data_IF_559832915784
#
_entry.id   IF_559832915784
#
_cell.length_a   1.000
_cell.length_b   1.000
_cell.length_c   1.000
_cell.angle_alpha   90.00
_cell.angle_beta   90.00
_cell.angle_gamma   90.00
#
_symmetry.space_group_name_H-M   'P 1'
#
loop_
_entity.id
_entity.type
_entity.pdbx_description
1 polymer ?
#
# COMPACT_ATOMS: atom_id res chain seq x y z
N UNK A 1 -17.41 -26.61 26.17
CA UNK A 1 -16.46 -26.24 24.75
C UNK A 1 -16.68 -25.35 24.25
N UNK A 2 -16.41 -24.34 24.47
CA UNK A 2 -16.36 -22.66 23.82
C UNK A 2 -15.15 -22.51 22.79
N UNK A 3 -14.99 -23.05 21.67
CA UNK A 3 -14.01 -22.52 20.70
C UNK A 3 -13.66 -21.08 20.61
N UNK A 4 -12.58 -21.60 20.46
CA UNK A 4 -11.57 -20.28 20.61
C UNK A 4 -11.35 -19.92 19.11
N UNK A 5 -12.26 -19.37 18.83
CA UNK A 5 -12.48 -18.13 17.43
C UNK A 5 -11.18 -17.33 17.87
N UNK A 6 -10.20 -17.30 17.11
CA UNK A 6 -8.97 -16.66 17.01
C UNK A 6 -9.13 -15.79 15.81
N UNK A 7 -9.69 -14.53 16.71
CA UNK A 7 -9.99 -13.14 15.79
C UNK A 7 -8.41 -12.82 15.75
N UNK A 8 -7.59 -12.77 14.27
CA UNK A 8 -6.94 -12.19 13.61
C UNK A 8 -8.13 -11.14 13.99
N UNK A 9 -7.67 -10.10 14.36
CA UNK A 9 -7.84 -8.99 14.67
C UNK A 9 -7.59 -8.16 13.35
N UNK A 10 -8.62 -8.25 12.97
CA UNK A 10 -9.03 -7.34 11.35
C UNK A 10 -7.95 -5.80 11.53
N UNK A 11 -6.79 -5.78 11.00
CA UNK A 11 -6.68 -4.87 11.17
C UNK A 11 -6.99 -3.14 10.60
N UNK A 12 -7.20 -2.48 11.11
CA UNK A 12 -8.59 -1.50 11.07
C UNK A 12 -7.66 -0.48 9.62
N UNK A 13 -8.78 -0.42 8.66
CA UNK A 13 -8.24 0.53 7.78
C UNK A 13 -7.09 1.59 8.13
N UNK A 14 -7.35 2.30 8.96
CA UNK A 14 -6.14 3.75 9.54
C UNK A 14 -5.20 2.92 9.92
N UNK A 15 -4.82 1.46 10.57
CA UNK A 15 -3.66 0.98 10.09
C UNK A 15 -3.17 0.81 9.34
N UNK A 16 -3.64 0.49 8.36
CA UNK A 16 -3.34 0.05 7.06
C UNK A 16 -3.40 1.33 5.95
N UNK A 17 -3.76 2.04 5.90
CA UNK A 17 -3.75 3.37 5.99
C UNK A 17 -1.99 3.82 6.48
N UNK A 18 -1.89 4.23 7.55
CA UNK A 18 -0.20 4.03 8.30
C UNK A 18 0.51 3.54 7.90
N UNK A 19 0.44 2.17 7.81
CA UNK A 19 1.51 0.94 7.23
C UNK A 19 1.69 1.58 5.94
N UNK A 20 0.31 2.09 4.68
CA UNK A 20 1.05 2.33 3.43
C UNK A 20 2.02 3.55 3.24
N UNK A 21 1.20 4.60 4.19
CA UNK A 21 2.32 6.20 4.69
C UNK A 21 3.39 5.22 5.05
N UNK A 22 3.99 4.63 5.85
CA UNK A 22 5.15 4.69 6.20
C UNK A 22 6.27 3.40 5.14
N UNK A 23 5.21 2.75 4.15
CA UNK A 23 6.03 2.34 3.49
C UNK A 23 6.39 2.99 2.21
N UNK A 24 5.42 4.18 1.96
CA UNK A 24 6.05 4.89 1.16
C UNK A 24 7.37 5.93 1.54
N UNK A 25 7.37 6.52 2.71
CA UNK A 25 8.37 6.84 3.65
C UNK A 25 9.46 6.23 2.81
N UNK A 26 9.54 5.18 3.43
CA UNK A 26 10.68 3.60 3.50
C UNK A 26 10.87 4.01 2.10
N UNK A 27 10.42 4.10 1.30
CA UNK A 27 10.73 3.66 -0.32
C UNK A 27 11.33 5.02 -0.67
N UNK A 28 11.08 6.22 -0.54
CA UNK A 28 11.64 7.01 -0.61
C UNK A 28 12.91 7.50 0.14
N UNK A 29 13.22 7.35 1.34
CA UNK A 29 14.33 6.66 1.99
C UNK A 29 15.54 6.19 1.30
N UNK A 30 14.65 4.91 1.20
CA UNK A 30 15.73 3.98 0.71
C UNK A 30 16.35 4.50 -0.83
N UNK A 31 15.43 5.15 -1.47
CA UNK A 31 15.76 5.64 -3.21
C UNK A 31 16.87 6.37 -2.73
N UNK A 32 16.83 7.20 -1.83
CA UNK A 32 17.58 8.31 -1.72
C UNK A 32 19.28 8.19 -1.31
N UNK A 33 18.81 7.13 -0.23
CA UNK A 33 20.01 6.11 0.04
C UNK A 33 20.71 5.62 -1.05
N UNK A 34 20.13 4.77 -1.61
CA UNK A 34 20.55 4.05 -2.64
C UNK A 34 21.09 4.84 -3.80
N UNK A 35 20.32 6.12 -3.98
CA UNK A 35 21.25 7.19 -5.07
C UNK A 35 22.37 7.64 -4.47
N UNK A 36 23.13 7.66 -3.13
CA UNK A 36 23.73 8.42 -2.96
C UNK A 36 25.10 7.22 -3.08
N UNK A 37 25.01 6.24 -2.62
CA UNK A 37 25.86 4.77 -2.38
C UNK A 37 26.43 4.60 -4.39
N UNK A 38 25.06 5.03 -4.96
CA UNK A 38 25.33 4.92 -6.27
C UNK A 38 26.24 6.28 -6.76
N UNK A 39 25.79 7.04 -7.10
CA UNK A 39 26.85 7.81 -6.98
C UNK A 39 28.09 8.29 -6.35
N UNK A 40 28.43 7.55 -5.04
CA UNK A 40 29.44 7.46 -4.50
C UNK A 40 30.56 5.84 -5.45
N UNK A 41 29.78 5.20 -6.16
CA UNK A 41 30.49 4.32 -6.82
C UNK A 41 30.27 3.12 -6.16
N UNK A 42 30.18 3.01 -4.93
CA UNK A 42 29.80 1.99 -3.93
C UNK A 42 29.02 0.40 -4.42
N UNK A 43 28.17 0.48 -5.16
CA UNK A 43 26.70 -0.11 -5.38
C UNK A 43 27.16 -0.49 -6.98
N UNK A 44 26.77 -1.76 -7.66
CA UNK A 44 26.64 -1.58 -8.81
C UNK A 44 25.02 -1.11 -9.36
N UNK A 45 24.81 -1.31 -10.55
CA UNK A 45 23.22 -0.87 -11.02
C UNK A 45 22.51 -1.93 -10.75
N UNK A 46 22.76 -3.43 -10.76
CA UNK A 46 22.18 -4.46 -10.39
C UNK A 46 21.87 -4.82 -8.59
N UNK A 47 22.87 -3.76 -8.29
CA UNK A 47 22.73 -4.15 -5.99
C UNK A 47 21.54 -2.90 -6.08
N UNK A 48 21.54 -1.53 -6.74
CA UNK A 48 20.56 -0.64 -6.74
C UNK A 48 19.13 -1.33 -6.72
N UNK A 49 18.93 -1.96 -8.34
CA UNK A 49 17.94 -2.05 -8.90
C UNK A 49 16.94 -3.20 -7.93
N UNK A 50 17.80 -3.97 -7.74
CA UNK A 50 17.23 -5.32 -6.50
C UNK A 50 16.86 -5.04 -4.72
N UNK A 51 17.47 -3.46 -4.41
CA UNK A 51 17.28 -3.06 -3.18
C UNK A 51 15.79 -1.94 -3.50
N UNK A 52 15.91 -1.26 -4.50
CA UNK A 52 14.72 -0.69 -4.93
C UNK A 52 13.26 -1.59 -5.39
N UNK A 53 13.52 -2.45 -5.84
CA UNK A 53 12.68 -3.61 -5.92
C UNK A 53 12.35 -4.36 -4.60
N UNK A 54 13.08 -4.37 -3.69
CA UNK A 54 12.50 -4.84 -1.98
C UNK A 54 11.71 -3.84 -1.61
N UNK A 55 12.24 -2.58 -1.34
CA UNK A 55 11.07 -1.89 -1.00
C UNK A 55 9.99 -1.43 -1.61
N UNK A 56 9.72 -1.22 -2.73
CA UNK A 56 8.84 -1.51 -3.64
C UNK A 56 7.42 -2.28 -3.48
N UNK A 57 8.05 -3.99 -2.85
CA UNK A 57 7.12 -5.18 -3.15
C UNK A 57 6.44 -4.77 -1.63
N UNK A 58 6.74 -4.24 -0.54
CA UNK A 58 6.70 -3.95 0.79
C UNK A 58 5.31 -2.90 0.89
N UNK A 59 5.72 -1.45 -0.63
CA UNK A 59 4.60 -0.70 -0.78
C UNK A 59 3.72 -0.97 -1.31
N UNK A 60 3.88 -2.47 -2.33
CA UNK A 60 2.47 -2.86 -3.13
C UNK A 60 1.81 -3.55 -1.89
N UNK A 61 2.42 -4.71 -1.27
CA UNK A 61 1.95 -5.29 -0.65
C UNK A 61 1.23 -4.45 0.67
N UNK A 62 1.24 -3.47 1.00
CA UNK A 62 0.21 -2.16 2.12
C UNK A 62 -0.50 -2.00 1.13
N UNK A 63 -0.06 -1.43 -0.10
CA UNK A 63 -1.31 -0.81 -0.81
C UNK A 63 -2.60 -1.74 -1.32
N UNK A 64 -2.14 -3.09 -1.06
CA UNK A 64 -2.88 -4.30 -1.82
C UNK A 64 -3.68 -4.51 -0.72
N UNK A 65 -3.75 -4.74 0.23
CA UNK A 65 -4.35 -4.68 1.94
C UNK A 65 -5.42 -3.72 1.51
N UNK A 66 -5.00 -2.42 1.28
CA UNK A 66 -5.96 -1.10 1.63
C UNK A 66 -7.03 -1.66 0.37
N UNK A 67 -6.84 -1.89 -0.86
CA UNK A 67 -7.13 -2.10 -2.02
C UNK A 67 -8.53 -3.19 -1.78
N UNK A 68 -8.06 -4.28 -0.80
CA UNK A 68 -8.74 -5.71 -0.85
C UNK A 68 -9.56 -5.36 0.30
N UNK A 69 -9.68 -4.03 1.10
CA UNK A 69 -10.08 -4.22 2.43
C UNK A 69 -11.70 -3.55 1.91
N UNK A 70 -12.69 -4.07 2.75
CA UNK A 70 -14.41 -4.02 2.48
C UNK A 70 -14.50 -3.15 3.61
N UNK A 71 -14.99 -2.22 3.38
CA UNK A 71 -15.31 -1.20 4.28
C UNK A 71 -16.44 -1.85 5.11
N UNK A 72 -16.68 -1.40 6.03
CA UNK A 72 -17.70 -1.70 7.34
C UNK A 72 -19.10 -0.70 7.01
N UNK A 73 -18.65 0.51 6.28
CA UNK A 73 -19.56 1.29 6.22
C UNK A 73 -19.33 2.40 5.28
N UNK A 74 -20.13 3.90 4.98
CA UNK A 74 -20.19 4.34 4.36
C UNK A 74 -18.81 5.57 4.42
N UNK A 75 -18.74 5.69 5.58
CA UNK A 75 -17.59 6.46 6.26
C UNK A 75 -16.38 5.53 5.79
N UNK A 76 -15.74 4.81 6.04
CA UNK A 76 -15.03 3.90 6.08
C UNK A 76 -14.34 3.75 4.16
N UNK A 77 -16.15 3.73 3.22
CA UNK A 77 -15.94 3.45 1.90
C UNK A 77 -15.33 5.01 1.69
N UNK A 78 -15.59 5.97 1.98
CA UNK A 78 -15.56 7.47 1.73
C UNK A 78 -14.21 7.40 2.09
N UNK A 79 -12.99 7.21 3.43
CA UNK A 79 -11.91 7.38 3.72
C UNK A 79 -10.65 6.53 2.51
N UNK A 80 -11.60 4.88 2.66
CA UNK A 80 -10.55 4.39 1.79
C UNK A 80 -9.87 4.81 -0.01
N UNK A 81 -11.28 5.44 -0.15
CA UNK A 81 -11.42 6.43 -1.76
C UNK A 81 -10.20 7.58 -1.84
N UNK A 82 -10.73 8.19 -0.80
CA UNK A 82 -10.05 9.19 -0.56
C UNK A 82 -8.43 9.15 -0.35
N UNK A 83 -8.26 8.00 0.38
CA UNK A 83 -6.65 7.97 0.48
C UNK A 83 -5.39 7.42 -1.01
N UNK A 84 -6.37 6.31 -1.44
CA UNK A 84 -6.46 6.39 -2.90
C UNK A 84 -6.34 7.09 -3.28
N UNK A 85 -7.03 7.81 -3.86
CA UNK A 85 -7.11 8.67 -4.76
C UNK A 85 -5.86 10.08 -4.51
N UNK A 86 -5.50 10.12 -3.26
CA UNK A 86 -4.04 11.03 -2.77
C UNK A 86 -3.05 10.05 -3.35
N UNK A 87 -2.68 8.59 -3.05
CA UNK A 87 -1.93 7.66 -3.55
C UNK A 87 -1.26 8.28 -5.17
N UNK A 88 -2.74 8.05 -6.12
CA UNK A 88 -2.54 8.47 -7.10
C UNK A 88 -2.55 9.35 -7.62
N UNK A 89 -3.08 10.82 -7.15
CA UNK A 89 -2.34 12.15 -7.41
C UNK A 89 -0.64 12.11 -7.11
N UNK A 90 -0.34 11.79 -5.92
CA UNK A 90 0.94 11.97 -5.26
C UNK A 90 2.00 10.94 -6.20
N UNK A 91 1.50 9.87 -6.90
CA UNK A 91 2.50 9.05 -7.83
C UNK A 91 2.28 9.59 -8.85
N UNK A 92 1.42 10.25 -9.57
CA UNK A 92 0.70 10.14 -10.98
C UNK A 92 0.60 8.87 -11.55
N UNK A 93 0.64 7.57 -10.59
CA UNK A 93 0.25 6.48 -10.95
C UNK A 93 -1.23 6.54 -11.59
N UNK A 94 -1.15 4.77 -12.23
CA UNK A 94 -3.03 4.38 -12.14
C UNK A 94 -3.16 2.61 -10.96
N UNK A 95 -4.02 2.70 -11.15
CA UNK A 95 -4.23 1.41 -10.45
C UNK A 95 -4.61 0.33 -11.40
N UNK A 96 -3.86 -0.87 -11.25
CA UNK A 96 -3.96 -1.71 -12.04
C UNK A 96 -5.60 -2.07 -12.57
N UNK A 97 -6.02 -3.08 -13.57
CA UNK A 97 -7.25 -3.05 -13.78
C UNK A 97 -7.75 -4.42 -12.45
N UNK A 98 -7.08 -5.14 -11.99
CA UNK A 98 -7.36 -6.32 -11.29
C UNK A 98 -7.51 -5.42 -9.88
N UNK A 99 -6.83 -4.14 -9.57
CA UNK A 99 -6.81 -3.35 -8.27
C UNK A 99 -8.47 -2.33 -8.41
N UNK A 100 -8.54 -1.41 -9.37
CA UNK A 100 -9.61 -0.85 -9.93
C UNK A 100 -11.14 -1.87 -9.84
N UNK A 101 -10.67 -2.92 -10.09
CA UNK A 101 -12.26 -4.03 -9.65
C UNK A 101 -12.41 -4.37 -8.66
N UNK A 102 -11.36 -4.66 -7.52
CA UNK A 102 -11.42 -4.77 -6.35
C UNK A 102 -11.83 -3.97 -5.79
N UNK A 103 -11.34 -2.24 -6.29
CA UNK A 103 -11.92 -0.90 -5.36
C UNK A 103 -13.73 -1.26 -5.66
N UNK A 104 -13.80 -1.43 -7.01
CA UNK A 104 -15.53 -1.00 -7.67
C UNK A 104 -16.01 -2.29 -6.34
N UNK A 105 -15.83 -3.38 -6.35
CA UNK A 105 -16.40 -4.38 -6.04
C UNK A 105 -16.47 -4.60 -4.31
N UNK A 106 -15.86 -3.76 -3.93
CA UNK A 106 -16.04 -3.34 -1.84
C UNK A 106 -16.58 -1.93 -1.82
N UNK A 107 -17.03 -0.87 -2.99
CA UNK A 107 -17.42 0.07 -2.65
C UNK A 107 -18.71 0.49 -3.01
N UNK A 108 -18.69 -0.43 -3.86
CA UNK A 108 -20.18 -0.25 -4.56
C UNK A 108 -21.72 -0.38 -3.45
N UNK A 109 -22.69 0.38 -3.40
CA UNK A 109 -23.43 0.26 -2.63
C UNK A 109 -24.18 -0.91 -2.89
N UNK A 110 -24.55 -1.75 -1.75
CA UNK A 110 -25.29 -2.64 -1.51
C UNK A 110 -27.03 -2.73 -1.88
N UNK A 111 -27.62 -2.90 -3.07
CA UNK A 111 -28.94 -2.66 -3.60
C UNK A 111 -29.59 -3.77 -2.39
#
# INVERSE_FOLDING_TARGET
>A
MTEDFGMEATVSLDTMIERHIAALSATSEAVHEWDERRAAGDVTNVVYAKALLKVTKEEEAARLRIVNHRPCNDQQGWQKLTHLAAYLFATRGSLKPKEMDAVLSTTEPME
#
